data_IF_152943059537
#
_entry.id   IF_152943059537
#
_cell.length_a   1.000
_cell.length_b   1.000
_cell.length_c   1.000
_cell.angle_alpha   90.00
_cell.angle_beta   90.00
_cell.angle_gamma   90.00
#
_symmetry.space_group_name_H-M   'P 1'
#
loop_
_entity.id
_entity.type
_entity.pdbx_description
1 polymer ?
#
# COMPACT_ATOMS: atom_id res chain seq x y z
N UNK A 1 -23.22 -31.89 41.37
CA UNK A 1 -22.96 -30.84 40.84
C UNK A 1 -21.04 -30.31 40.10
N UNK A 2 -21.19 -30.74 38.96
CA UNK A 2 -20.07 -30.37 38.59
C UNK A 2 -20.22 -28.44 38.17
N UNK A 3 -19.21 -28.32 39.11
CA UNK A 3 -18.98 -26.69 38.07
C UNK A 3 -17.94 -26.77 36.61
N UNK A 4 -18.80 -26.52 35.41
CA UNK A 4 -17.88 -26.29 34.43
C UNK A 4 -17.49 -25.05 34.71
N UNK A 5 -15.96 -24.70 34.43
CA UNK A 5 -15.21 -23.29 34.63
C UNK A 5 -15.03 -23.12 33.15
N UNK A 6 -16.05 -22.64 32.48
CA UNK A 6 -15.72 -21.68 31.45
C UNK A 6 -14.67 -20.89 31.63
N UNK A 7 -13.50 -21.17 31.05
CA UNK A 7 -12.21 -20.30 31.28
C UNK A 7 -12.53 -18.76 30.21
N UNK A 8 -13.16 -17.77 30.49
CA UNK A 8 -12.99 -16.73 29.57
C UNK A 8 -12.13 -17.07 28.47
N UNK A 9 -12.27 -16.77 27.35
CA UNK A 9 -11.22 -17.21 25.85
C UNK A 9 -10.06 -15.81 26.41
N UNK A 10 -8.84 -16.42 26.18
CA UNK A 10 -8.06 -15.46 25.95
C UNK A 10 -8.62 -14.84 24.70
N UNK A 11 -9.02 -13.83 24.03
CA UNK A 11 -8.69 -12.96 22.82
C UNK A 11 -7.65 -12.30 22.66
N UNK A 12 -6.64 -13.34 21.91
CA UNK A 12 -5.47 -13.06 20.94
C UNK A 12 -5.82 -11.94 20.55
N UNK A 13 -5.37 -10.34 21.67
CA UNK A 13 -5.92 -9.47 20.34
C UNK A 13 -5.05 -9.51 19.21
N UNK A 14 -5.25 -9.98 18.03
CA UNK A 14 -4.16 -9.90 16.64
C UNK A 14 -4.26 -8.64 16.21
N UNK A 15 -2.97 -7.84 15.95
CA UNK A 15 -3.13 -6.35 15.59
C UNK A 15 -3.46 -6.48 14.11
N UNK A 16 -4.48 -5.86 13.68
CA UNK A 16 -5.49 -5.84 12.91
C UNK A 16 -4.22 -4.96 11.36
N UNK A 17 -3.93 -5.73 10.54
CA UNK A 17 -3.06 -5.20 9.45
C UNK A 17 -3.67 -5.35 8.13
N UNK A 18 -3.55 -3.36 7.85
CA UNK A 18 -4.16 -3.44 6.23
C UNK A 18 -2.93 -3.08 5.42
N UNK A 19 -3.28 -3.47 3.70
CA UNK A 19 -2.48 -3.26 3.09
C UNK A 19 -3.12 -2.31 1.95
N UNK A 20 -2.68 -1.16 1.57
CA UNK A 20 -3.71 -0.26 0.97
C UNK A 20 -2.77 0.29 -0.14
N UNK A 21 -3.61 -0.50 -1.30
CA UNK A 21 -3.03 -0.07 -2.82
C UNK A 21 -3.49 0.64 -3.42
N UNK A 22 -2.74 1.70 -4.00
CA UNK A 22 -3.26 2.82 -4.31
C UNK A 22 -2.74 2.85 -5.93
N UNK A 23 -3.73 3.43 -6.36
CA UNK A 23 -3.66 3.19 -8.02
C UNK A 23 -3.17 2.20 -8.55
N UNK A 24 -2.60 2.00 -9.89
CA UNK A 24 -2.57 1.17 -10.55
C UNK A 24 -1.55 0.32 -10.18
N UNK A 25 -0.05 0.50 -10.10
CA UNK A 25 0.72 0.13 -9.14
C UNK A 25 0.75 -0.71 -8.25
N UNK A 26 0.20 0.12 -7.28
CA UNK A 26 -0.70 -0.39 -6.09
C UNK A 26 -1.15 -1.50 -6.16
N UNK A 27 -2.27 -0.93 -7.19
CA UNK A 27 -3.43 -2.05 -6.89
C UNK A 27 -3.14 -3.64 -7.56
N UNK A 28 -1.95 -3.58 -8.74
CA UNK A 28 -0.83 -4.52 -8.88
C UNK A 28 -0.30 -5.61 -7.95
N UNK A 29 -0.05 -4.64 -7.45
CA UNK A 29 1.45 -5.05 -6.21
C UNK A 29 0.16 -6.18 -5.07
N UNK A 30 -0.85 -5.34 -4.66
CA UNK A 30 -2.04 -5.97 -4.28
C UNK A 30 -2.32 -7.30 -4.60
N UNK A 31 -2.71 -7.25 -5.81
CA UNK A 31 -3.25 -8.54 -6.68
C UNK A 31 -1.82 -9.51 -6.81
N UNK A 32 -0.96 -9.21 -6.67
CA UNK A 32 0.23 -10.10 -6.78
C UNK A 32 0.07 -10.45 -5.29
N UNK A 33 -0.01 -10.06 -3.97
CA UNK A 33 0.39 -10.19 -2.24
C UNK A 33 -0.75 -11.24 -2.33
N UNK A 34 -2.41 -10.94 -3.02
CA UNK A 34 -3.16 -12.17 -2.97
C UNK A 34 -2.65 -13.43 -3.86
N UNK A 35 -2.39 -13.41 -5.16
CA UNK A 35 -2.22 -14.53 -5.19
C UNK A 35 -0.33 -15.39 -4.87
N UNK A 36 -0.03 -14.68 -4.05
CA UNK A 36 0.84 -14.87 -3.22
C UNK A 36 0.47 -15.37 -1.64
N UNK A 37 -1.04 -15.52 -1.76
CA UNK A 37 -1.21 -15.90 -0.50
C UNK A 37 -1.11 -15.45 1.12
N UNK A 38 -0.60 -14.49 0.72
CA UNK A 38 0.02 -13.33 1.78
C UNK A 38 -1.59 -13.53 3.32
N UNK A 39 -1.24 -13.76 4.29
CA UNK A 39 -1.83 -14.09 5.32
C UNK A 39 -1.91 -13.06 6.35
N UNK A 40 -2.95 -13.01 7.11
CA UNK A 40 -3.17 -12.08 8.55
C UNK A 40 -3.41 -10.24 8.44
N UNK A 41 -3.61 -10.13 7.01
CA UNK A 41 -3.84 -8.52 6.48
C UNK A 41 -5.39 -8.43 5.99
N UNK A 42 -5.50 -7.38 5.76
CA UNK A 42 -6.98 -6.56 5.40
C UNK A 42 -6.32 -6.14 3.90
N UNK A 43 -6.69 -6.49 2.39
CA UNK A 43 -6.32 -5.81 1.31
C UNK A 43 -7.45 -4.86 1.15
N UNK A 44 -7.01 -3.01 0.83
CA UNK A 44 -7.67 -2.28 0.23
C UNK A 44 -7.12 -1.81 -1.13
N UNK A 45 -7.66 -2.07 -2.03
CA UNK A 45 -7.44 -0.67 -3.64
C UNK A 45 -8.11 0.36 -3.79
N UNK A 46 -7.13 1.38 -3.69
CA UNK A 46 -7.83 2.53 -4.07
C UNK A 46 -7.31 2.86 -5.06
N UNK A 47 -8.53 3.26 -5.95
CA UNK A 47 -8.17 3.51 -7.63
C UNK A 47 -8.86 4.89 -8.16
N UNK A 48 -8.45 5.71 -8.95
CA UNK A 48 -9.52 6.95 -10.18
C UNK A 48 -9.67 5.96 -10.80
N UNK A 49 -9.17 4.80 -11.45
CA UNK A 49 -9.73 3.98 -12.40
C UNK A 49 -10.94 3.14 -12.52
N UNK A 50 -11.85 3.31 -12.45
CA UNK A 50 -12.69 2.45 -12.47
C UNK A 50 -12.79 0.85 -13.43
N UNK A 51 -11.75 1.00 -14.38
CA UNK A 51 -11.78 -0.25 -14.88
C UNK A 51 -10.11 -0.81 -14.58
N UNK A 52 -9.35 -0.59 -13.77
CA UNK A 52 -8.50 -1.43 -13.26
C UNK A 52 -9.02 -1.07 -11.58
N UNK A 53 -9.97 -1.12 -11.22
CA UNK A 53 -10.69 -1.58 -9.94
C UNK A 53 -11.40 -2.50 -10.18
N UNK A 54 -11.77 -2.69 -11.08
CA UNK A 54 -13.05 -4.11 -10.96
C UNK A 54 -11.90 -5.24 -11.76
N UNK A 55 -10.82 -5.29 -11.98
CA UNK A 55 -9.77 -6.19 -12.01
C UNK A 55 -9.14 -6.35 -11.12
N UNK A 56 -9.51 -5.42 -9.89
CA UNK A 56 -8.56 -5.39 -8.55
C UNK A 56 -9.40 -6.56 -7.73
N UNK A 57 -8.65 -7.70 -7.10
CA UNK A 57 -8.87 -9.29 -6.26
C UNK A 57 -9.04 -8.77 -4.62
N UNK A 58 -8.69 -7.56 -4.09
CA UNK A 58 -8.76 -7.16 -3.44
C UNK A 58 -10.35 -7.18 -2.79
N UNK A 59 -10.74 -7.71 -1.39
CA UNK A 59 -11.83 -7.85 -0.48
C UNK A 59 -12.52 -5.83 -0.55
N UNK A 60 -11.17 -5.46 -0.11
CA UNK A 60 -12.13 -3.95 -0.25
C UNK A 60 -11.34 -2.81 -1.46
N UNK A 61 -12.70 -1.87 -1.89
CA UNK A 61 -12.71 -1.59 -3.24
C UNK A 61 -12.93 0.15 -3.49
N UNK A 62 -12.10 0.88 -3.46
CA UNK A 62 -12.61 2.13 -3.12
C UNK A 62 -12.41 2.64 -4.50
N UNK A 63 -13.59 3.27 -4.95
CA UNK A 63 -13.39 4.11 -6.12
C UNK A 63 -13.36 5.86 -5.75
N UNK A 64 -12.11 6.36 -6.40
CA UNK A 64 -11.94 7.80 -6.00
C UNK A 64 -12.39 8.81 -6.70
N UNK A 65 -12.68 9.94 -6.45
CA UNK A 65 -13.22 10.94 -7.13
C UNK A 65 -14.21 10.74 -8.12
N UNK A 66 -14.64 10.15 -7.71
CA UNK A 66 -16.24 9.84 -8.93
C UNK A 66 -16.41 11.32 -9.79
N UNK A 67 -16.55 12.20 -8.79
CA UNK A 67 -17.05 13.91 -9.67
C UNK A 67 -15.94 13.88 -10.28
N UNK A 68 -14.70 14.72 -9.51
CA UNK A 68 -13.50 15.10 -10.47
C UNK A 68 -12.85 14.23 -11.60
N UNK A 69 -13.08 12.95 -11.73
CA UNK A 69 -12.44 11.97 -12.99
C UNK A 69 -13.35 11.39 -13.93
N UNK A 70 -15.11 10.83 -13.63
CA UNK A 70 -15.79 9.98 -13.92
C UNK A 70 -15.30 8.79 -14.19
N UNK A 71 -14.61 8.44 -13.32
CA UNK A 71 -14.11 6.80 -13.24
C UNK A 71 -12.96 6.95 -14.02
N UNK A 72 -12.42 7.81 -14.72
CA UNK A 72 -11.44 7.50 -16.12
C UNK A 72 -9.87 7.99 -15.90
N UNK A 73 -9.61 7.76 -14.74
CA UNK A 73 -8.37 7.97 -13.69
C UNK A 73 -7.92 9.53 -13.70
N UNK A 74 -6.66 9.49 -13.30
CA UNK A 74 -5.90 10.80 -12.89
C UNK A 74 -5.34 11.65 -14.30
N UNK A 75 -5.09 11.10 -15.45
CA UNK A 75 -4.55 11.40 -16.55
C UNK A 75 -3.08 11.84 -16.19
N UNK A 76 -2.33 10.95 -15.28
CA UNK A 76 -0.74 11.33 -15.10
C UNK A 76 -0.86 12.19 -13.95
N UNK A 77 -2.00 13.67 -13.89
CA UNK A 77 -2.16 14.98 -12.69
C UNK A 77 -1.53 14.34 -11.56
N UNK A 78 -0.87 14.23 -10.56
CA UNK A 78 -0.81 14.10 -9.29
C UNK A 78 -1.88 14.73 -8.02
N UNK A 79 -2.14 16.13 -8.68
CA UNK A 79 -3.31 17.07 -7.80
C UNK A 79 -4.40 16.73 -7.99
N UNK A 80 -5.20 15.80 -9.19
CA UNK A 80 -6.28 15.22 -9.51
C UNK A 80 -6.22 14.21 -8.63
N UNK A 81 -4.87 13.19 -8.52
CA UNK A 81 -5.07 12.10 -7.56
C UNK A 81 -5.44 12.45 -6.25
N UNK A 82 -4.64 13.57 -5.81
CA UNK A 82 -4.52 14.17 -4.15
C UNK A 82 -6.30 14.87 -4.05
N UNK A 83 -6.96 15.49 -5.03
CA UNK A 83 -8.13 16.20 -5.10
C UNK A 83 -9.42 14.63 -5.06
N UNK A 84 -8.77 13.77 -5.74
CA UNK A 84 -10.01 12.57 -5.73
C UNK A 84 -9.74 11.69 -4.23
N UNK A 85 -8.58 11.82 -3.62
CA UNK A 85 -8.70 11.39 -2.24
C UNK A 85 -9.38 12.25 -1.13
N UNK A 86 -8.70 13.42 -0.77
CA UNK A 86 -9.45 14.37 -0.43
C UNK A 86 -11.27 14.18 -0.43
N UNK A 87 -11.94 14.20 -1.63
CA UNK A 87 -13.10 13.78 -2.00
C UNK A 87 -13.64 12.38 -1.64
N UNK A 88 -12.86 11.63 -1.05
CA UNK A 88 -13.23 10.35 -0.56
C UNK A 88 -12.48 9.95 0.49
N UNK A 89 -12.30 11.23 1.64
CA UNK A 89 -11.01 10.52 2.76
C UNK A 89 -12.33 10.59 3.34
N UNK A 90 -14.03 10.48 3.42
CA UNK A 90 -14.41 9.71 4.85
C UNK A 90 -14.61 8.04 4.79
N UNK A 91 -14.68 7.39 3.60
CA UNK A 91 -14.57 6.30 3.05
C UNK A 91 -13.06 5.58 3.17
N UNK A 92 -12.00 6.57 3.40
CA UNK A 92 -10.56 5.91 3.40
C UNK A 92 -10.68 5.74 4.84
N UNK A 93 -11.13 7.01 5.61
CA UNK A 93 -10.97 6.92 6.77
C UNK A 93 -11.88 5.63 7.89
N UNK A 94 -12.82 5.43 7.36
CA UNK A 94 -13.98 3.73 7.34
C UNK A 94 -13.03 3.05 7.48
N UNK A 95 -12.28 2.59 6.14
CA UNK A 95 -11.61 1.30 6.19
C UNK A 95 -10.35 1.19 6.90
N UNK A 96 -9.72 2.11 7.36
CA UNK A 96 -8.63 2.66 8.24
C UNK A 96 -8.78 2.58 9.64
N UNK A 97 -10.46 2.37 10.45
CA UNK A 97 -10.48 2.66 11.42
C UNK A 97 -10.51 1.03 12.30
N UNK A 98 -9.76 0.98 13.15
CA UNK A 98 -9.13 0.14 14.13
C UNK A 98 -8.07 -0.78 13.75
N UNK A 99 -7.43 -0.57 12.49
CA UNK A 99 -6.03 -0.97 11.98
C UNK A 99 -5.32 -0.35 13.06
N UNK A 100 -4.54 -1.22 13.39
CA UNK A 100 -3.21 -1.11 14.38
C UNK A 100 -1.83 -0.90 13.52
N UNK A 101 -1.96 -0.99 12.31
CA UNK A 101 -0.63 -0.84 11.12
C UNK A 101 -1.19 -0.99 9.95
N UNK A 102 -0.63 0.22 8.83
CA UNK A 102 -0.96 0.13 7.27
C UNK A 102 0.18 0.36 6.69
N UNK A 103 0.12 -0.50 5.96
CA UNK A 103 1.26 -0.19 4.73
C UNK A 103 0.16 0.16 3.33
N UNK A 104 1.64 1.34 2.99
CA UNK A 104 0.39 2.12 1.99
C UNK A 104 1.65 1.46 0.92
N UNK A 105 0.91 0.92 -0.39
CA UNK A 105 2.31 0.67 -1.73
C UNK A 105 1.41 1.32 -2.68
N UNK A 106 2.11 1.97 -3.46
CA UNK A 106 1.73 2.89 -4.72
C UNK A 106 3.14 2.74 -5.84
N UNK A 107 2.96 3.06 -7.09
CA UNK A 107 3.96 3.40 -8.05
C UNK A 107 3.88 4.56 -8.33
N UNK A 108 5.45 5.40 -8.09
CA UNK A 108 5.56 6.99 -7.97
C UNK A 108 5.36 7.62 -9.30
N UNK A 109 5.13 8.78 -9.57
CA UNK A 109 5.30 9.18 -10.88
C UNK A 109 4.14 9.76 -11.70
N UNK A 110 3.11 8.16 -11.34
CA UNK A 110 2.04 8.42 -11.94
C UNK A 110 0.89 9.62 -11.21
N UNK A 111 -0.12 9.46 -11.87
CA UNK A 111 -1.35 10.49 -11.35
C UNK A 111 -2.07 10.15 -9.96
N UNK A 112 -2.77 9.10 -9.86
CA UNK A 112 -3.18 8.72 -8.75
C UNK A 112 -2.73 8.18 -7.21
N UNK A 113 -1.42 7.34 -7.70
CA UNK A 113 -0.71 6.76 -6.54
C UNK A 113 0.17 8.29 -5.98
N UNK A 114 0.63 9.04 -6.82
CA UNK A 114 1.62 9.73 -6.43
C UNK A 114 1.16 10.71 -5.39
N UNK A 115 -0.07 11.16 -6.26
CA UNK A 115 -1.27 12.20 -5.42
C UNK A 115 -1.93 11.88 -4.02
N UNK A 116 -2.35 10.42 -4.13
CA UNK A 116 -3.19 10.01 -3.41
C UNK A 116 -3.13 9.28 -1.97
N UNK A 117 -1.64 8.85 -2.33
CA UNK A 117 -1.06 7.93 -1.31
C UNK A 117 -0.58 9.08 0.06
N UNK A 118 -0.15 10.51 -0.32
CA UNK A 118 0.25 10.89 0.85
C UNK A 118 -1.05 11.25 1.03
N UNK A 119 -2.19 11.59 0.85
CA UNK A 119 -3.31 11.92 1.78
C UNK A 119 -3.62 10.64 2.77
N UNK A 120 -3.88 9.12 2.03
CA UNK A 120 -4.28 8.32 2.82
C UNK A 120 -3.27 8.14 3.89
N UNK A 121 -1.82 8.54 3.62
CA UNK A 121 -1.08 8.38 4.31
C UNK A 121 -1.40 9.34 6.13
N UNK A 122 -1.72 10.66 5.71
CA UNK A 122 -2.00 11.62 6.66
C UNK A 122 -3.55 10.85 7.24
N UNK A 123 -4.36 10.48 6.79
CA UNK A 123 -5.50 9.69 7.19
C UNK A 123 -4.88 9.09 7.87
N UNK A 124 -4.51 7.63 7.96
CA UNK A 124 -3.70 6.72 8.69
C UNK A 124 -3.13 7.47 9.91
N UNK A 125 -2.31 8.20 9.69
CA UNK A 125 -1.92 8.74 10.91
C UNK A 125 -2.17 9.49 11.90
N UNK A 126 -3.54 10.46 11.64
CA UNK A 126 -4.09 10.77 12.56
C UNK A 126 -4.76 10.15 13.57
N UNK A 127 -5.57 8.70 12.79
CA UNK A 127 -6.13 8.04 13.60
C UNK A 127 -4.96 7.17 14.46
N UNK A 128 -3.94 7.69 14.47
CA UNK A 128 -2.69 6.80 15.63
C UNK A 128 -1.96 5.52 14.58
N UNK A 129 -2.43 5.23 13.48
CA UNK A 129 -2.33 4.00 13.25
C UNK A 129 -0.46 4.00 12.60
N UNK A 130 0.42 3.10 13.10
CA UNK A 130 1.84 2.94 12.65
C UNK A 130 1.56 2.94 10.79
N UNK A 131 2.27 3.73 10.55
CA UNK A 131 1.81 3.63 9.03
C UNK A 131 3.40 3.66 8.01
N UNK A 132 3.84 2.47 7.18
CA UNK A 132 4.67 1.96 6.56
C UNK A 132 4.31 2.55 4.74
N UNK A 133 5.08 3.65 4.68
CA UNK A 133 5.09 3.56 3.03
C UNK A 133 5.91 2.42 2.33
N UNK A 134 5.70 1.79 0.89
CA UNK A 134 6.52 0.92 0.16
C UNK A 134 5.86 1.35 -1.37
N UNK A 135 7.03 2.62 -2.04
CA UNK A 135 6.81 2.38 -3.16
C UNK A 135 7.86 2.12 -3.67
N UNK A 136 7.58 2.52 -5.53
CA UNK A 136 8.38 2.60 -6.31
C UNK A 136 8.77 3.87 -6.96
N UNK A 137 9.78 4.10 -7.17
CA UNK A 137 9.97 5.15 -8.41
C UNK A 137 9.90 4.67 -9.57
N UNK A 138 9.68 5.23 -10.42
CA UNK A 138 9.92 4.89 -12.08
C UNK A 138 10.97 4.42 -12.75
N UNK A 139 10.95 3.67 -13.80
CA UNK A 139 12.49 3.48 -14.21
C UNK A 139 12.93 4.94 -15.58
N UNK A 140 14.36 4.94 -15.30
CA UNK A 140 14.58 5.84 -16.32
C UNK A 140 13.93 6.41 -17.43
N UNK A 141 13.58 5.38 -18.13
CA UNK A 141 12.96 5.20 -19.59
C UNK A 141 11.45 5.25 -19.86
N UNK A 142 11.04 5.97 -18.64
CA UNK A 142 9.47 6.13 -18.22
C UNK A 142 9.48 7.62 -18.33
N UNK A 143 10.95 8.61 -18.71
CA UNK A 143 10.79 9.62 -18.86
C UNK A 143 10.78 10.23 -17.36
N UNK A 144 11.95 11.43 -17.86
CA UNK A 144 12.11 12.51 -16.74
C UNK A 144 10.98 13.27 -15.49
N UNK A 145 9.77 13.75 -16.63
CA UNK A 145 8.66 14.42 -15.98
C UNK A 145 7.80 13.45 -14.97
N UNK A 146 8.48 11.99 -15.31
CA UNK A 146 7.50 11.05 -14.33
C UNK A 146 8.69 10.65 -13.28
N UNK A 147 9.68 10.76 -13.41
CA UNK A 147 10.50 10.81 -12.82
C UNK A 147 10.60 11.76 -11.42
N UNK A 148 10.78 13.14 -11.90
CA UNK A 148 10.44 14.43 -11.28
C UNK A 148 9.28 14.58 -10.05
N UNK A 149 7.71 14.27 -11.06
CA UNK A 149 6.69 14.08 -10.59
C UNK A 149 6.93 12.85 -8.89
N UNK A 150 7.33 11.52 -9.04
CA UNK A 150 7.70 10.62 -8.47
C UNK A 150 8.47 10.83 -6.75
N UNK A 151 9.46 11.92 -7.65
CA UNK A 151 10.39 12.64 -6.28
C UNK A 151 10.07 13.79 -5.33
N UNK A 152 8.84 14.50 -6.20
CA UNK A 152 7.90 15.44 -5.59
C UNK A 152 6.79 14.54 -4.63
N UNK A 153 6.41 13.71 -4.81
CA UNK A 153 5.24 12.80 -4.02
C UNK A 153 6.14 12.01 -3.41
N UNK A 154 7.36 11.25 -3.75
CA UNK A 154 7.98 10.65 -2.21
C UNK A 154 8.57 11.73 -1.27
N UNK A 155 8.58 13.00 -1.54
CA UNK A 155 9.11 13.98 -0.39
C UNK A 155 7.70 14.34 0.80
N UNK A 156 6.58 13.92 -0.52
CA UNK A 156 4.98 14.49 0.31
C UNK A 156 4.93 13.50 0.97
N UNK A 157 4.65 12.39 0.81
CA UNK A 157 4.79 10.91 1.18
C UNK A 157 5.43 10.44 3.02
N UNK A 158 6.97 11.37 2.94
CA UNK A 158 7.86 10.89 3.55
C UNK A 158 7.80 11.94 4.96
N UNK A 159 6.68 12.73 4.61
CA UNK A 159 6.19 13.61 5.77
C UNK A 159 5.04 13.20 6.76
N UNK A 160 4.60 12.30 5.70
CA UNK A 160 3.24 11.37 6.27
C UNK A 160 2.90 10.01 6.78
N UNK A 161 4.45 9.64 6.50
CA UNK A 161 4.59 8.06 7.08
C UNK A 161 5.47 7.95 8.49
N UNK A 162 5.79 7.00 9.26
CA UNK A 162 6.34 6.56 9.74
C UNK A 162 7.49 6.51 9.31
N UNK A 163 7.80 5.45 8.32
CA UNK A 163 8.79 4.57 7.18
C UNK A 163 8.18 4.52 6.49
N UNK A 164 9.30 5.00 5.56
CA UNK A 164 9.24 4.98 4.17
C UNK A 164 10.21 4.05 3.27
N UNK A 165 9.64 3.08 2.50
CA UNK A 165 10.69 2.23 1.82
C UNK A 165 10.44 2.14 0.32
N UNK A 166 11.46 3.28 -0.16
CA UNK A 166 11.73 3.35 -1.68
C UNK A 166 12.34 2.31 -2.57
N UNK A 167 12.16 1.45 -3.48
CA UNK A 167 12.08 0.87 -4.10
C UNK A 167 12.49 1.26 -5.77
N UNK A 168 14.01 1.56 -6.08
CA UNK A 168 14.09 2.72 -7.09
C UNK A 168 14.29 1.35 -8.08
N UNK A 169 13.01 1.35 -9.08
CA UNK A 169 12.82 -0.10 -10.63
C UNK A 169 14.10 0.19 -11.04
N UNK A 170 14.94 0.76 -11.26
CA UNK A 170 16.09 0.96 -11.89
C UNK A 170 17.36 -0.03 -11.63
N UNK A 171 17.00 -0.17 -10.57
CA UNK A 171 17.79 -1.10 -9.34
C UNK A 171 17.85 -2.42 -10.23
N UNK A 172 16.45 -3.15 -10.43
CA UNK A 172 15.71 -4.12 -10.85
C UNK A 172 16.40 -4.48 -12.61
N UNK A 173 17.11 -3.56 -13.17
CA UNK A 173 17.68 -3.94 -14.25
C UNK A 173 19.35 -4.86 -13.79
N UNK A 174 19.56 -4.40 -12.77
CA UNK A 174 21.39 -4.85 -12.35
C UNK A 174 20.62 -6.80 -12.36
N UNK A 175 19.40 -7.12 -11.93
CA UNK A 175 19.01 -8.37 -11.57
C UNK A 175 18.35 -8.93 -12.69
N UNK A 176 18.32 -8.28 -13.98
CA UNK A 176 17.44 -8.36 -14.82
C UNK A 176 18.46 -9.19 -16.01
N UNK A 177 18.17 -9.74 -17.25
CA UNK A 177 19.08 -10.16 -18.71
C UNK A 177 18.32 -9.49 -19.14
N UNK A 178 19.26 -9.30 -21.01
CA UNK A 178 18.84 -8.28 -21.94
C UNK A 178 17.54 -9.19 -22.48
N UNK A 179 17.18 -9.89 -21.97
CA UNK A 179 16.20 -10.69 -22.57
C UNK A 179 14.85 -10.22 -21.83
N UNK A 180 14.92 -9.29 -20.75
CA UNK A 180 13.67 -8.69 -19.79
C UNK A 180 12.75 -8.05 -20.36
N UNK A 181 11.44 -8.44 -20.36
CA UNK A 181 10.47 -7.91 -21.15
C UNK A 181 10.00 -6.85 -20.34
N UNK A 182 9.78 -5.62 -21.11
CA UNK A 182 8.77 -4.38 -19.49
C UNK A 182 7.99 -4.95 -19.24
N UNK A 183 7.29 -5.96 -19.37
CA UNK A 183 5.90 -6.96 -18.50
C UNK A 183 6.59 -7.78 -17.64
N UNK A 184 8.30 -8.31 -17.60
CA UNK A 184 8.40 -8.62 -16.57
C UNK A 184 9.02 -7.79 -15.67
N UNK A 185 9.61 -6.62 -16.30
CA UNK A 185 10.29 -5.85 -15.09
C UNK A 185 9.23 -5.15 -14.00
N UNK A 186 8.21 -4.90 -14.75
CA UNK A 186 7.17 -4.46 -13.57
C UNK A 186 6.84 -5.83 -12.56
N UNK A 187 6.61 -6.50 -13.45
CA UNK A 187 6.23 -7.91 -11.91
C UNK A 187 7.18 -8.14 -11.08
N UNK A 188 9.14 -7.78 -11.63
CA UNK A 188 9.37 -7.58 -10.58
C UNK A 188 9.10 -6.89 -9.68
N UNK A 189 8.73 -5.79 -10.20
CA UNK A 189 8.82 -4.47 -9.08
C UNK A 189 7.74 -4.81 -8.08
N UNK A 190 6.63 -5.66 -8.53
CA UNK A 190 5.41 -6.37 -7.65
C UNK A 190 5.92 -7.03 -6.43
N UNK A 191 6.80 -8.21 -6.91
CA UNK A 191 7.62 -9.01 -5.96
C UNK A 191 8.69 -8.61 -5.04
N UNK A 192 8.97 -7.40 -5.44
CA UNK A 192 9.84 -6.60 -4.76
C UNK A 192 9.06 -6.07 -3.39
N UNK A 193 7.50 -5.23 -3.86
CA UNK A 193 6.85 -4.47 -3.04
C UNK A 193 6.18 -5.91 -2.06
N UNK A 194 5.97 -6.61 -2.57
CA UNK A 194 5.34 -8.12 -1.96
C UNK A 194 6.53 -8.57 -0.42
N UNK A 195 7.60 -8.35 -1.11
CA UNK A 195 8.65 -9.04 -0.18
C UNK A 195 8.63 -8.10 0.91
N UNK A 196 8.54 -6.90 0.46
CA UNK A 196 8.65 -5.42 1.50
C UNK A 196 7.79 -5.73 2.39
N UNK A 197 6.18 -5.91 2.51
CA UNK A 197 5.31 -5.75 2.80
C UNK A 197 5.33 -7.51 3.93
N UNK A 198 5.83 -8.48 3.16
CA UNK A 198 5.93 -9.93 3.71
C UNK A 198 6.85 -10.08 4.96
N UNK A 199 7.93 -8.98 4.22
CA UNK A 199 8.92 -9.23 5.39
C UNK A 199 8.48 -8.58 6.64
N UNK A 200 8.06 -7.70 7.20
CA UNK A 200 6.93 -6.87 8.05
C UNK A 200 6.61 -7.89 8.19
N UNK A 201 5.16 -8.19 8.19
CA UNK A 201 4.09 -8.64 8.30
C UNK A 201 4.72 -10.26 9.23
N UNK A 202 5.27 -11.27 7.96
CA UNK A 202 5.94 -12.27 8.73
C UNK A 202 6.32 -12.61 10.33
N UNK A 203 7.34 -11.39 10.32
CA UNK A 203 7.37 -10.99 11.79
C UNK A 203 6.59 -10.49 12.74
N UNK A 204 5.46 -9.99 12.21
CA UNK A 204 4.58 -9.81 13.36
C UNK A 204 3.53 -11.13 13.37
N UNK A 205 3.17 -11.87 12.25
CA UNK A 205 1.61 -12.67 12.51
C UNK A 205 2.17 -14.30 12.39
N UNK A 206 3.12 -14.52 12.07
CA UNK A 206 3.97 -15.68 12.55
C UNK A 206 4.79 -15.88 13.98
N UNK A 207 4.07 -16.65 14.47
CA UNK A 207 5.17 -16.83 16.03
C UNK A 207 6.48 -17.94 15.61
N UNK A 208 7.97 -16.63 15.94
CA UNK A 208 8.88 -17.43 15.85
C UNK A 208 9.81 -17.50 17.30
N UNK A 209 10.28 -18.28 17.16
CA UNK A 209 11.59 -18.58 18.66
C UNK A 209 12.23 -17.03 19.18
N UNK A 210 11.97 -15.78 18.37
CA UNK A 210 11.73 -14.59 18.61
C UNK A 210 10.76 -13.95 18.14
N UNK A 211 9.85 -13.99 19.33
CA UNK A 211 8.29 -13.13 19.36
C UNK A 211 9.10 -11.06 19.20
N UNK A 212 9.09 -10.50 18.32
CA UNK A 212 9.28 -9.29 18.33
C UNK A 212 7.99 -8.40 18.69
N UNK A 213 7.80 -7.74 19.74
CA UNK A 213 6.56 -6.86 19.74
C UNK A 213 5.76 -5.70 18.64
N UNK A 214 4.83 -5.72 18.84
CA UNK A 214 4.19 -4.66 18.17
C UNK A 214 5.06 -3.13 18.93
N UNK A 215 5.60 -2.92 20.13
CA UNK A 215 5.76 -2.06 20.53
C UNK A 215 7.44 -1.54 20.11
N UNK A 216 8.09 -3.08 19.96
CA UNK A 216 9.78 -2.54 19.34
C UNK A 216 9.53 -2.62 17.88
N UNK A 217 8.54 -2.42 17.00
CA UNK A 217 8.24 -2.19 15.65
C UNK A 217 8.20 -0.63 15.56
N UNK A 218 7.37 -0.39 16.51
CA UNK A 218 7.05 1.30 16.69
C UNK A 218 8.11 2.00 17.08
N UNK A 219 9.07 1.80 17.99
CA UNK A 219 10.07 2.35 18.58
C UNK A 219 11.31 2.42 17.39
N UNK A 220 11.34 2.23 16.45
CA UNK A 220 12.42 2.48 15.52
C UNK A 220 11.91 3.31 14.68
#
# INVERSE_FOLDING_TARGET
>A
MTLNLNMPGHEELKPRIIVFGVGGAGGNAVNNMIEAQLEGVDFVVANTDAQALQQARASAKIQMGVKATEGLGAGARASVGAAAAEETIEEIVDHLAGAHMCFITAGMGGGTGTGAAPIIAQAARELGILTVGVVTKPFQFEGTKRMKQAEDGIEALQKMVDTLIIIPNQNLFRLANERTTFTEAFAMADDVLYQGVKGVTDLMVKPGLINLDFADVRAV
#
